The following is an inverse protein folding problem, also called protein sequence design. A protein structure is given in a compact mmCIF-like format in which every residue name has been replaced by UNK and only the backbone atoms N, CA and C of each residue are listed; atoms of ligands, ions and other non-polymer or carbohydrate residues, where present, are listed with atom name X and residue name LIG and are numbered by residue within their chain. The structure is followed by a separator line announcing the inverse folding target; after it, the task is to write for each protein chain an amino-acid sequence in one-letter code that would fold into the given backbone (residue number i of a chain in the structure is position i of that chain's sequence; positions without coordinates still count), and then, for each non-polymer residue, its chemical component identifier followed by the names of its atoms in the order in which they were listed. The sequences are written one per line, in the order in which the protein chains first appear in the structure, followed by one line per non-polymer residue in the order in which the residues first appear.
data_IF_887503474644
#
_entry.id   IF_887503474644
#
_cell.length_a   1.000
_cell.length_b   1.000
_cell.length_c   1.000
_cell.angle_alpha   90.00
_cell.angle_beta   90.00
_cell.angle_gamma   90.00
#
_symmetry.space_group_name_H-M   'P 1'
#
loop_
_entity.id
_entity.type
_entity.pdbx_description
1 polymer ?
#
# COMPACT_ATOMS: atom_id res chain seq x y z
N UNK A 1 -7.46 -22.17 -13.26
CA UNK A 1 -5.76 -21.97 -12.75
C UNK A 1 -5.69 -20.75 -12.59
N UNK A 2 -5.90 -19.81 -11.83
CA UNK A 2 -5.49 -18.20 -12.19
C UNK A 2 -4.17 -17.87 -12.44
N UNK A 3 -3.62 -17.47 -13.40
CA UNK A 3 -2.25 -16.44 -13.58
C UNK A 3 -2.14 -15.84 -12.68
N UNK A 4 -0.25 -15.77 -12.18
CA UNK A 4 -0.43 -14.92 -11.28
C UNK A 4 0.53 -13.53 -12.16
N UNK A 5 0.38 -12.34 -11.96
CA UNK A 5 1.32 -11.35 -12.27
C UNK A 5 2.54 -11.11 -12.71
N UNK A 6 2.97 -11.86 -11.74
CA UNK A 6 4.18 -12.10 -11.64
C UNK A 6 5.33 -13.12 -13.07
N UNK A 7 4.16 -13.91 -13.66
CA UNK A 7 4.70 -14.85 -14.83
C UNK A 7 5.06 -14.31 -15.66
N UNK A 8 6.05 -14.07 -16.82
CA UNK A 8 6.08 -13.75 -18.03
C UNK A 8 5.34 -14.33 -18.94
N UNK A 9 4.97 -13.42 -20.16
CA UNK A 9 3.69 -13.43 -21.10
C UNK A 9 2.61 -14.01 -20.67
N UNK A 10 2.35 -14.03 -18.83
CA UNK A 10 0.59 -14.67 -18.75
C UNK A 10 -0.60 -13.44 -19.64
N UNK A 11 -1.31 -14.24 -20.14
CA UNK A 11 -2.60 -13.33 -20.86
C UNK A 11 -3.40 -12.30 -19.70
N UNK A 12 -3.14 -12.76 -18.72
CA UNK A 12 -3.73 -12.09 -17.39
C UNK A 12 -2.91 -10.78 -17.53
N UNK A 13 -1.90 -10.91 -17.80
CA UNK A 13 -1.12 -9.24 -17.78
C UNK A 13 -1.03 -8.72 -18.83
N UNK A 14 -1.20 -9.50 -19.93
CA UNK A 14 -1.34 -8.84 -21.05
C UNK A 14 -2.78 -7.86 -21.17
N UNK A 15 -3.67 -8.86 -20.87
CA UNK A 15 -5.12 -7.89 -19.68
C UNK A 15 -5.14 -6.96 -19.41
N UNK A 16 -4.23 -6.83 -18.25
CA UNK A 16 -3.90 -5.71 -17.08
C UNK A 16 -3.70 -4.79 -17.72
N UNK A 17 -2.49 -4.72 -18.71
CA UNK A 17 -1.68 -3.51 -19.20
C UNK A 17 -2.80 -3.27 -20.53
N UNK A 18 -3.58 -3.98 -21.16
CA UNK A 18 -3.94 -3.89 -21.87
C UNK A 18 -5.72 -2.87 -21.01
N UNK A 19 -6.04 -3.24 -20.15
CA UNK A 19 -6.95 -2.38 -19.45
C UNK A 19 -6.72 -1.10 -18.67
N UNK A 20 -5.51 -1.01 -18.59
CA UNK A 20 -4.58 0.01 -17.94
C UNK A 20 -4.57 1.15 -19.06
N UNK A 21 -3.92 0.75 -20.11
CA UNK A 21 -4.09 1.17 -21.19
C UNK A 21 -5.32 1.84 -21.86
N UNK A 22 -6.52 1.23 -21.66
CA UNK A 22 -7.61 1.76 -22.11
C UNK A 22 -8.20 2.58 -21.38
N UNK A 23 -8.02 2.95 -19.61
CA UNK A 23 -8.17 3.54 -19.25
C UNK A 23 -7.57 4.59 -19.01
N UNK A 24 -6.09 5.06 -19.31
CA UNK A 24 -5.60 6.02 -19.60
C UNK A 24 -5.68 6.76 -20.74
N UNK A 25 -5.73 5.65 -21.85
CA UNK A 25 -6.47 6.27 -23.28
C UNK A 25 -7.77 7.49 -23.15
N UNK A 26 -8.78 6.86 -22.55
CA UNK A 26 -10.23 7.66 -22.19
C UNK A 26 -9.74 8.55 -21.03
N UNK A 27 -8.87 8.86 -20.31
CA UNK A 27 -8.76 9.59 -19.41
C UNK A 27 -7.14 10.43 -19.17
N UNK A 28 -7.01 11.23 -20.61
CA UNK A 28 -6.01 11.47 -21.17
C UNK A 28 -5.23 12.87 -20.03
N UNK A 29 -6.10 13.41 -19.41
CA UNK A 29 -5.74 14.62 -18.73
C UNK A 29 -5.36 14.14 -17.10
N UNK A 30 -5.48 12.87 -16.96
CA UNK A 30 -5.11 12.50 -15.73
C UNK A 30 -4.47 10.85 -15.89
N UNK A 31 -3.70 10.70 -16.48
CA UNK A 31 -2.70 9.42 -16.92
C UNK A 31 -2.30 8.19 -15.71
N UNK A 32 -2.95 8.47 -14.93
CA UNK A 32 -2.63 7.77 -13.29
C UNK A 32 -3.33 6.73 -12.67
N UNK A 33 -3.86 5.85 -12.03
CA UNK A 33 -5.03 5.58 -11.53
C UNK A 33 -4.35 5.28 -10.10
N UNK A 34 -5.71 5.28 -9.29
CA UNK A 34 -5.36 4.83 -7.88
C UNK A 34 -5.58 3.14 -7.57
N UNK A 35 -5.27 2.82 -6.61
CA UNK A 35 -5.34 1.49 -5.70
C UNK A 35 -7.25 0.61 -6.48
N UNK A 36 -8.15 1.83 -5.93
CA UNK A 36 -9.55 1.30 -6.24
C UNK A 36 -9.70 1.13 -7.75
N UNK A 37 -9.52 2.30 -8.77
CA UNK A 37 -9.40 1.95 -10.09
C UNK A 37 -8.40 0.42 -10.39
N UNK A 38 -7.44 0.34 -10.00
CA UNK A 38 -6.69 -0.71 -10.23
C UNK A 38 -7.18 -2.22 -9.74
N UNK A 39 -8.07 -2.37 -8.55
CA UNK A 39 -8.62 -3.60 -8.18
C UNK A 39 -9.75 -3.93 -8.98
N UNK A 40 -10.46 -2.86 -9.19
CA UNK A 40 -12.20 -2.44 -10.36
C UNK A 40 -11.49 -3.03 -11.80
N UNK A 41 -10.35 -2.75 -12.63
CA UNK A 41 -10.11 -2.97 -13.33
C UNK A 41 -10.08 -4.43 -13.57
N UNK A 42 -9.32 -5.05 -12.57
CA UNK A 42 -8.52 -6.37 -12.08
C UNK A 42 -9.29 -7.59 -12.50
N UNK A 43 -10.68 -7.00 -11.18
CA UNK A 43 -11.72 -8.19 -11.43
C UNK A 43 -12.13 -8.08 -12.79
N UNK A 44 -12.17 -7.64 -13.84
CA UNK A 44 -12.84 -7.54 -14.90
C UNK A 44 -12.01 -8.63 -16.19
N UNK A 45 -10.80 -8.79 -15.24
CA UNK A 45 -9.77 -10.00 -16.54
C UNK A 45 -9.49 -11.10 -15.28
N UNK A 46 -10.24 -11.37 -14.36
CA UNK A 46 -10.38 -12.09 -13.04
C UNK A 46 -8.64 -12.24 -12.37
N UNK A 47 -8.19 -11.01 -12.25
CA UNK A 47 -6.73 -10.80 -11.42
C UNK A 47 -7.21 -10.58 -10.00
N UNK A 48 -6.63 -11.10 -9.14
CA UNK A 48 -6.96 -10.79 -7.39
C UNK A 48 -5.55 -10.19 -7.03
N UNK A 49 -5.58 -9.24 -6.43
CA UNK A 49 -4.56 -9.19 -5.57
C UNK A 49 -4.75 -9.12 -4.37
N UNK A 50 -3.35 -9.24 -3.68
CA UNK A 50 -3.44 -9.28 -2.20
C UNK A 50 -2.18 -9.09 -1.68
N UNK A 51 -1.81 -9.61 -0.06
CA UNK A 51 -1.06 -8.75 0.67
C UNK A 51 0.60 -9.27 0.04
N UNK A 52 0.82 -10.26 -0.69
CA UNK A 52 1.89 -11.18 -1.29
C UNK A 52 2.40 -9.95 -2.10
N UNK A 53 1.35 -8.57 -2.54
CA UNK A 53 1.13 -8.07 -3.64
C UNK A 53 1.81 -6.82 -3.41
N UNK A 54 1.54 -6.35 -2.13
CA UNK A 54 1.87 -4.88 -1.16
C UNK A 54 3.48 -4.75 -1.42
N UNK A 55 4.93 -5.38 -1.74
CA UNK A 55 5.70 -5.13 -1.81
C UNK A 55 6.29 -4.68 -3.53
N UNK A 56 5.49 -5.48 -4.53
CA UNK A 56 5.71 -4.85 -5.73
C UNK A 56 4.57 -3.97 -5.92
N UNK A 57 3.65 -3.53 -5.29
CA UNK A 57 2.75 -2.50 -5.42
C UNK A 57 3.65 -1.07 -4.88
N UNK A 58 4.18 -1.69 -3.59
CA UNK A 58 5.48 0.03 -3.45
C UNK A 58 6.62 0.51 -4.37
N UNK A 59 7.15 -1.10 -5.12
CA UNK A 59 8.20 -0.94 -6.10
C UNK A 59 7.80 -0.28 -6.91
N UNK A 60 6.69 -0.24 -7.63
CA UNK A 60 6.66 0.21 -8.93
C UNK A 60 5.92 1.68 -9.06
N UNK A 61 5.19 1.90 -7.92
CA UNK A 61 4.90 3.63 -7.51
C UNK A 61 6.27 3.94 -7.58
N UNK A 62 6.66 4.75 -8.46
CA UNK A 62 8.04 5.66 -8.28
C UNK A 62 8.17 6.91 -7.59
N UNK A 63 7.13 7.15 -7.27
CA UNK A 63 6.96 9.10 -7.13
C UNK A 63 6.11 8.36 -5.94
N UNK A 64 5.93 7.53 -5.46
CA UNK A 64 5.45 7.01 -3.96
C UNK A 64 4.16 8.01 -3.51
N UNK A 65 3.55 8.29 -4.39
CA UNK A 65 2.10 9.11 -4.10
C UNK A 65 1.05 7.75 -3.88
N UNK A 66 0.91 6.78 -4.22
CA UNK A 66 -0.54 6.13 -4.09
C UNK A 66 -0.95 6.29 -5.57
N UNK A 67 -0.51 6.55 -7.08
CA UNK A 67 -1.07 6.52 -7.64
C UNK A 67 -0.21 5.49 -8.93
N UNK A 68 -0.69 4.74 -9.76
CA UNK A 68 0.05 3.98 -10.52
C UNK A 68 -0.09 4.78 -12.21
N UNK A 69 0.76 5.17 -12.14
CA UNK A 69 1.38 5.59 -13.99
C UNK A 69 1.28 4.35 -15.19
N UNK A 70 1.51 4.94 -16.50
CA UNK A 70 1.79 3.71 -17.19
C UNK A 70 3.14 3.29 -17.32
N UNK A 71 4.55 4.57 -16.90
CA UNK A 71 5.63 3.85 -16.92
C UNK A 71 5.45 3.34 -15.74
N UNK A 72 5.60 3.30 -14.38
CA UNK A 72 5.51 2.37 -13.47
C UNK A 72 4.75 0.88 -13.58
N UNK A 73 3.98 0.82 -14.50
CA UNK A 73 3.58 -0.75 -14.74
C UNK A 73 4.63 -1.35 -16.32
N UNK A 74 5.18 0.14 -17.05
CA UNK A 74 5.68 -0.49 -18.00
C UNK A 74 7.10 -1.17 -17.43
N UNK A 75 7.82 -0.09 -16.45
CA UNK A 75 8.84 -0.63 -15.49
C UNK A 75 8.72 -2.14 -14.92
N UNK A 76 7.70 -2.39 -14.96
CA UNK A 76 8.17 -3.84 -14.61
C UNK A 76 8.47 -4.67 -15.58
N UNK A 77 7.72 -4.37 -17.13
CA UNK A 77 7.66 -5.29 -17.75
C UNK A 77 9.92 -5.12 -18.43
N UNK A 78 10.17 -3.68 -18.16
CA UNK A 78 11.81 -3.76 -18.76
C UNK A 78 12.64 -4.51 -17.74
N UNK A 79 12.14 -4.46 -16.15
CA UNK A 79 12.82 -4.99 -15.43
C UNK A 79 12.73 -6.73 -15.72
N UNK A 80 12.04 -7.21 -16.35
CA UNK A 80 11.63 -8.66 -16.69
C UNK A 80 12.02 -9.03 -17.76
N UNK A 81 12.61 -8.05 -18.70
CA UNK A 81 12.94 -8.01 -20.08
C UNK A 81 14.90 -8.17 -19.97
N UNK A 82 15.03 -7.16 -18.76
CA UNK A 82 16.78 -7.76 -18.61
C UNK A 82 16.73 -9.11 -17.45
N UNK A 83 16.27 -9.10 -16.78
CA UNK A 83 16.54 -10.82 -16.11
C UNK A 83 16.17 -12.21 -16.91
N UNK A 84 17.51 -12.65 -17.36
CA UNK A 84 17.60 -14.01 -18.65
C UNK A 84 17.40 -15.24 -18.18
N UNK A 85 15.86 -15.39 -17.57
CA UNK A 85 15.70 -16.36 -16.87
C UNK A 85 14.17 -16.56 -16.44
N UNK A 86 14.04 -18.33 -16.41
CA UNK A 86 12.44 -19.46 -16.47
C UNK A 86 11.95 -18.43 -15.24
N UNK A 87 12.44 -17.71 -14.50
CA UNK A 87 12.13 -17.34 -13.06
C UNK A 87 11.81 -16.12 -12.97
N UNK A 88 11.96 -15.29 -13.81
CA UNK A 88 11.97 -13.22 -13.56
C UNK A 88 10.85 -12.87 -12.76
N UNK A 89 9.29 -14.21 -12.37
CA UNK A 89 8.54 -13.55 -11.20
C UNK A 89 8.92 -13.78 -10.14
N UNK A 90 10.09 -14.61 -9.48
CA UNK A 90 10.32 -15.07 -8.19
C UNK A 90 11.48 -14.02 -8.11
N UNK A 91 12.45 -13.84 -9.13
CA UNK A 91 13.73 -12.92 -8.59
C UNK A 91 12.81 -10.98 -8.49
N UNK A 92 11.28 -10.41 -9.48
CA UNK A 92 10.78 -9.47 -8.83
C UNK A 92 10.11 -9.24 -7.85
N UNK A 93 9.87 -10.43 -7.69
CA UNK A 93 9.38 -10.68 -6.05
C UNK A 93 9.90 -10.60 -4.67
N UNK A 94 11.15 -11.23 -4.92
CA UNK A 94 12.48 -11.11 -4.06
C UNK A 94 12.99 -10.17 -4.27
N UNK A 95 12.63 -9.17 -5.40
CA UNK A 95 13.63 -7.76 -5.63
C UNK A 95 12.93 -6.63 -4.65
N UNK A 96 11.70 -6.62 -5.04
CA UNK A 96 10.32 -5.81 -4.26
C UNK A 96 10.51 -5.64 -2.97
N UNK A 97 10.44 -7.15 -2.61
CA UNK A 97 10.79 -6.93 -1.07
C UNK A 97 11.79 -6.91 -0.60
N UNK A 98 13.22 -7.28 -1.20
CA UNK A 98 13.95 -6.73 -0.52
C UNK A 98 14.19 -4.49 -0.37
N UNK A 99 13.66 -4.27 -1.25
CA UNK A 99 13.12 -2.95 -1.16
C UNK A 99 12.33 -2.29 -0.32
N UNK A 100 11.77 -2.80 -0.09
CA UNK A 100 9.94 -2.76 0.75
C UNK A 100 11.20 -2.85 2.24
N UNK A 101 12.00 -4.06 2.19
CA UNK A 101 12.98 -4.11 3.66
C UNK A 101 13.71 -2.74 3.98
N UNK A 102 14.40 -2.47 2.51
CA UNK A 102 15.34 -1.81 3.00
C UNK A 102 14.95 -0.20 3.23
N UNK A 103 13.70 0.09 2.97
CA UNK A 103 12.96 1.46 3.03
C UNK A 103 11.38 1.43 3.93
N UNK A 104 11.49 0.74 5.56
CA UNK A 104 10.49 0.48 5.83
C UNK A 104 9.75 1.67 6.14
N UNK A 105 10.02 3.16 6.46
CA UNK A 105 9.73 4.13 7.05
C UNK A 105 8.81 4.50 5.66
N UNK A 106 8.89 5.19 4.22
CA UNK A 106 8.85 5.24 3.02
C UNK A 106 7.56 4.10 3.15
N UNK A 107 7.71 3.09 2.89
CA UNK A 107 6.76 1.96 3.02
C UNK A 107 5.40 2.35 3.69
N UNK A 108 5.35 2.19 5.54
CA UNK A 108 4.95 2.90 5.80
C UNK A 108 4.03 4.36 5.90
N UNK A 109 4.41 5.37 5.23
CA UNK A 109 4.21 6.72 4.74
C UNK A 109 3.58 6.48 3.27
N UNK A 110 3.84 5.57 2.50
CA UNK A 110 3.56 4.96 1.36
C UNK A 110 2.01 4.83 1.37
N UNK A 111 1.99 3.77 2.46
CA UNK A 111 0.82 2.75 2.63
C UNK A 111 -0.21 3.79 3.27
N UNK A 112 0.00 4.74 4.00
CA UNK A 112 -1.15 6.02 4.63
C UNK A 112 -1.67 6.85 2.72
N UNK A 113 -0.34 7.19 2.40
CA UNK A 113 -0.72 7.38 1.30
C UNK A 113 -1.85 7.07 0.78
N UNK A 114 -1.39 5.89 -0.29
CA UNK A 114 -2.20 4.74 -0.58
C UNK A 114 -3.83 4.77 -0.70
N UNK A 115 -4.07 4.73 0.56
CA UNK A 115 -5.32 5.25 1.90
C UNK A 115 -6.27 6.06 0.84
N UNK A 116 -5.48 7.69 1.37
CA UNK A 116 -5.97 8.33 0.80
C UNK A 116 -6.32 8.87 -0.58
N UNK A 117 -5.72 7.87 -1.91
CA UNK A 117 -5.86 8.11 -2.81
C UNK A 117 -6.92 7.32 -3.27
N UNK A 118 -7.62 6.23 -2.57
CA UNK A 118 -8.66 5.70 -3.09
C UNK A 118 -10.29 6.46 -3.07
N UNK A 119 -10.14 7.64 -2.11
CA UNK A 119 -11.45 8.55 -2.40
C UNK A 119 -11.29 9.68 -1.35
N UNK A 120 -9.69 10.04 -1.07
CA UNK A 120 -9.66 11.39 -0.37
C UNK A 120 -9.77 11.25 0.88
N UNK A 121 -9.20 12.43 0.95
CA UNK A 121 -9.09 12.63 2.65
C UNK A 121 -9.76 13.61 3.27
N UNK A 122 -10.35 13.75 4.92
CA UNK A 122 -11.11 14.83 5.35
C UNK A 122 -10.33 15.44 6.58
N UNK A 123 -10.27 16.80 7.05
CA UNK A 123 -9.70 16.78 7.29
C UNK A 123 -10.19 17.54 8.67
N UNK A 124 -10.80 16.54 10.33
CA UNK A 124 -11.79 16.99 11.36
C UNK A 124 -10.67 17.02 12.40
N UNK A 125 -10.88 18.13 13.07
CA UNK A 125 -10.40 18.83 14.46
C UNK A 125 -8.70 18.16 14.07
N UNK A 126 -8.26 19.31 13.00
CA UNK A 126 -6.65 19.18 12.38
C UNK A 126 -6.40 17.84 12.06
N UNK A 127 -7.32 16.35 12.17
CA UNK A 127 -6.87 15.22 12.07
C UNK A 127 -7.11 14.96 10.94
N UNK A 128 -5.74 14.25 9.68
CA UNK A 128 -6.48 14.04 8.36
C UNK A 128 -7.10 12.41 8.70
N UNK A 129 -8.35 12.27 8.08
CA UNK A 129 -8.81 10.78 8.05
C UNK A 129 -9.41 10.45 6.99
N UNK A 130 -9.15 8.83 6.88
CA UNK A 130 -9.87 8.20 5.63
C UNK A 130 -11.55 7.90 5.65
N UNK A 131 -12.11 7.64 4.81
CA UNK A 131 -13.73 6.67 4.92
C UNK A 131 -13.43 5.33 5.17
N UNK A 132 -14.64 4.87 5.45
CA UNK A 132 -14.80 2.93 5.08
C UNK A 132 -14.35 2.70 3.94
N UNK A 133 -15.22 3.48 2.83
CA UNK A 133 -14.98 2.99 1.70
C UNK A 133 -13.36 2.71 1.43
N UNK A 134 -12.36 3.62 1.81
CA UNK A 134 -11.03 3.48 1.87
C UNK A 134 -10.49 2.41 2.77
N UNK A 135 -11.08 2.04 3.86
CA UNK A 135 -10.63 0.92 4.52
C UNK A 135 -11.07 -0.56 4.02
N UNK A 136 -12.04 -0.53 3.07
CA UNK A 136 -13.09 -1.44 2.74
C UNK A 136 -12.23 -2.13 1.50
N UNK A 137 -10.99 -1.56 0.67
CA UNK A 137 -10.58 -1.20 -0.67
C UNK A 137 -9.07 -2.11 -0.19
N UNK A 138 -8.89 -1.65 1.14
CA UNK A 138 -7.31 -2.05 1.72
C UNK A 138 -7.76 -3.44 2.70
N UNK A 139 -9.09 -3.63 3.38
CA UNK A 139 -9.66 -5.05 3.69
C UNK A 139 -9.52 -6.33 2.60
N UNK A 140 -10.04 -5.48 1.49
CA UNK A 140 -10.20 -6.66 0.49
C UNK A 140 -8.64 -6.79 -0.03
N UNK A 141 -7.75 -5.99 -0.40
CA UNK A 141 -6.29 -5.97 -0.71
C UNK A 141 -5.44 -6.71 -0.07
N UNK A 142 -5.69 -7.02 1.95
CA UNK A 142 -5.10 -7.22 2.02
C UNK A 142 -5.12 -9.23 3.16
N UNK A 143 -6.71 -9.13 2.56
CA UNK A 143 -7.50 -10.38 2.41
C UNK A 143 -8.25 -10.65 4.01
N UNK A 144 -8.21 -9.92 4.49
CA UNK A 144 -8.33 -9.68 5.87
C UNK A 144 -9.50 -10.98 6.42
N UNK A 145 -10.49 -11.09 5.45
CA UNK A 145 -11.60 -12.05 5.75
C UNK A 145 -10.78 -13.41 6.08
N UNK A 146 -9.94 -14.10 5.56
CA UNK A 146 -9.06 -15.00 5.69
C UNK A 146 -8.59 -15.56 7.33
N UNK A 147 -8.51 -14.13 8.27
CA UNK A 147 -8.51 -14.55 9.39
C UNK A 147 -10.03 -14.26 10.54
N UNK A 148 -11.34 -14.88 9.64
CA UNK A 148 -12.36 -14.70 10.03
C UNK A 148 -12.83 -13.38 10.11
N UNK A 149 -12.25 -12.18 11.07
CA UNK A 149 -12.82 -11.38 11.16
C UNK A 149 -13.79 -10.35 10.06
N UNK A 150 -14.74 -9.61 10.23
CA UNK A 150 -15.70 -9.25 9.48
C UNK A 150 -15.30 -7.53 9.39
N UNK A 151 -15.81 -7.05 8.35
CA UNK A 151 -15.17 -5.69 7.63
C UNK A 151 -15.47 -4.90 8.90
N UNK A 152 -17.27 -4.67 9.39
CA UNK A 152 -17.32 -4.40 10.28
C UNK A 152 -16.38 -3.96 11.65
N UNK A 153 -15.86 -5.78 12.36
CA UNK A 153 -15.40 -6.00 13.10
C UNK A 153 -13.89 -5.20 12.98
N UNK A 154 -13.03 -4.97 11.26
CA UNK A 154 -12.12 -4.32 11.07
C UNK A 154 -12.12 -2.60 11.16
N UNK A 155 -13.20 -2.56 10.89
CA UNK A 155 -13.27 -0.97 10.77
C UNK A 155 -13.58 -0.70 12.71
N UNK A 156 -14.27 -1.33 13.35
CA UNK A 156 -14.28 -1.47 14.46
C UNK A 156 -12.80 -1.16 15.45
N UNK A 157 -12.24 -2.16 15.00
CA UNK A 157 -10.50 -2.37 15.47
C UNK A 157 -9.40 -1.08 15.26
N UNK A 158 -9.75 -0.64 13.91
CA UNK A 158 -9.13 0.73 13.94
C UNK A 158 -9.66 2.20 14.19
N UNK A 159 -10.78 2.23 14.44
CA UNK A 159 -11.43 2.60 15.63
C UNK A 159 -11.38 2.92 17.28
N UNK A 160 -10.98 2.27 17.27
CA UNK A 160 -10.49 1.44 18.70
C UNK A 160 -9.21 1.72 18.82
N UNK A 161 -8.47 1.48 18.19
CA UNK A 161 -7.02 1.90 18.11
C UNK A 161 -7.19 3.54 18.28
N UNK A 162 -7.73 4.25 17.63
CA UNK A 162 -7.80 5.71 17.42
C UNK A 162 -7.89 6.02 18.67
N UNK A 163 -9.31 5.42 19.26
CA UNK A 163 -9.36 6.07 20.83
C UNK A 163 -8.49 5.99 21.63
N UNK A 164 -8.02 4.81 21.59
CA UNK A 164 -6.71 4.38 22.75
C UNK A 164 -5.37 5.10 22.54
N UNK A 165 -5.25 6.09 21.44
CA UNK A 165 -4.12 7.04 20.77
C UNK A 165 -4.39 8.34 21.48
N UNK A 166 -5.95 8.48 21.72
CA UNK A 166 -6.69 9.87 21.98
C UNK A 166 -7.36 10.91 21.05
N UNK A 167 -7.58 9.80 19.76
CA UNK A 167 -8.46 10.54 18.90
C UNK A 167 -10.08 10.15 19.18
N UNK A 168 -10.50 10.63 19.90
CA UNK A 168 -11.77 9.71 20.43
C UNK A 168 -13.32 10.50 19.94
N UNK A 169 -12.94 11.50 18.94
CA UNK A 169 -14.09 12.22 18.32
C UNK A 169 -13.64 12.06 16.59
N UNK A 170 -13.52 11.39 16.09
CA UNK A 170 -12.95 11.40 14.58
C UNK A 170 -14.08 10.66 13.90
N UNK A 171 -14.98 11.22 12.63
CA UNK A 171 -15.66 10.58 11.52
C UNK A 171 -14.46 10.02 10.88
N UNK A 172 -14.65 9.15 10.71
CA UNK A 172 -13.25 8.18 10.02
C UNK A 172 -12.36 7.70 10.60
N UNK A 173 -11.28 7.02 9.78
CA UNK A 173 -10.27 6.18 10.71
C UNK A 173 -8.84 7.19 10.21
N UNK A 174 -8.25 7.92 11.45
CA UNK A 174 -7.12 8.23 11.42
C UNK A 174 -6.21 7.79 10.10
N UNK A 175 -5.77 8.38 9.37
CA UNK A 175 -4.17 8.10 8.39
C UNK A 175 -3.36 7.60 9.55
N UNK A 176 -2.66 7.68 10.83
CA UNK A 176 -1.98 7.51 11.73
C UNK A 176 -2.34 5.92 11.76
N UNK A 177 -3.31 6.02 12.42
CA UNK A 177 -3.84 4.53 12.63
C UNK A 177 -3.78 3.60 11.07
N UNK A 178 -4.02 3.79 10.23
CA UNK A 178 -3.98 3.20 9.14
C UNK A 178 -2.24 3.01 8.94
N UNK A 179 -1.30 4.12 8.82
CA UNK A 179 0.13 3.75 9.16
C UNK A 179 1.00 3.01 10.36
N UNK A 180 0.39 3.32 11.47
CA UNK A 180 0.40 2.35 12.43
C UNK A 180 -0.10 0.58 12.30
N UNK A 181 -0.67 0.39 11.48
CA UNK A 181 -1.18 -0.74 10.93
C UNK A 181 -0.04 -1.61 9.82
N UNK A 182 0.06 -0.72 9.06
CA UNK A 182 0.98 -0.67 7.82
C UNK A 182 2.32 -1.07 8.71
N UNK A 183 2.90 -0.87 9.73
CA UNK A 183 4.20 -0.85 10.52
C UNK A 183 4.37 -2.31 11.05
N UNK A 184 2.67 -2.81 11.26
CA UNK A 184 2.89 -3.79 11.88
C UNK A 184 2.62 -5.04 10.71
N UNK A 185 1.61 -5.05 9.23
CA UNK A 185 2.22 -5.54 8.43
C UNK A 185 3.19 -5.86 8.39
N UNK A 186 4.73 -4.60 7.63
CA UNK A 186 6.13 -4.56 7.80
C UNK A 186 6.61 -5.33 8.92
N UNK A 187 6.39 -5.86 10.10
CA UNK A 187 6.86 -6.80 11.25
C UNK A 187 6.68 -7.77 10.60
N UNK A 188 5.03 -7.87 10.32
CA UNK A 188 4.95 -9.38 10.46
C UNK A 188 5.39 -10.12 9.11
N UNK A 189 5.76 -9.39 7.82
CA UNK A 189 7.05 -10.06 6.87
C UNK A 189 8.33 -9.97 7.59
N UNK A 190 8.95 -9.19 8.18
CA UNK A 190 10.39 -9.05 8.74
C UNK A 190 10.28 -10.48 9.32
N UNK A 191 9.02 -10.88 10.42
CA UNK A 191 9.02 -11.80 10.82
C UNK A 191 9.13 -13.08 10.06
N UNK A 192 8.35 -13.39 9.23
CA UNK A 192 8.31 -14.12 8.70
C UNK A 192 9.35 -14.87 7.63
N UNK A 193 10.18 -13.86 7.20
CA UNK A 193 11.34 -13.37 6.73
C UNK A 193 12.85 -14.16 7.42
N UNK A 194 12.82 -13.83 8.69
CA UNK A 194 13.29 -14.34 10.00
C UNK A 194 13.29 -15.78 9.82
N UNK A 195 11.99 -16.98 10.18
CA UNK A 195 11.61 -17.90 10.35
C UNK A 195 12.08 -18.71 8.75
N UNK A 196 11.67 -17.93 8.02
CA UNK A 196 11.91 -18.67 6.61
C UNK A 196 13.43 -19.18 6.03
N UNK A 197 14.23 -18.06 6.28
CA UNK A 197 15.81 -17.87 5.77
C UNK A 197 16.62 -18.46 6.89
N UNK A 198 16.01 -18.42 8.14
CA UNK A 198 17.28 -18.43 9.75
C UNK A 198 18.49 -17.94 10.00
N UNK A 199 18.19 -16.93 9.06
CA UNK A 199 19.11 -15.76 9.29
C UNK A 199 18.65 -14.99 10.49
N UNK A 200 19.55 -14.27 11.34
CA UNK A 200 19.64 -13.50 12.44
C UNK A 200 19.49 -12.11 11.76
N UNK A 201 18.59 -11.42 10.61
CA UNK A 201 18.47 -10.63 9.66
C UNK A 201 18.42 -9.71 10.48
N UNK A 202 19.18 -9.19 11.80
CA UNK A 202 18.97 -8.09 13.02
C UNK A 202 20.06 -6.74 12.84
N UNK A 203 20.59 -7.34 11.85
CA UNK A 203 21.99 -6.01 12.06
C UNK A 203 21.70 -4.46 11.19
N UNK A 204 19.94 -4.53 10.65
CA UNK A 204 20.10 -3.24 9.82
C UNK A 204 18.86 -2.91 10.66
N UNK A 205 18.15 -3.24 11.82
CA UNK A 205 17.33 -2.64 12.56
C UNK A 205 16.89 -2.00 13.65
N UNK A 206 18.60 -1.64 14.42
CA UNK A 206 18.53 -1.15 15.30
C UNK A 206 18.41 0.23 15.54
N UNK A 207 17.74 0.74 13.96
CA UNK A 207 16.77 2.04 14.19
C UNK A 207 15.33 1.54 13.65
N UNK A 208 14.77 0.68 15.67
CA UNK A 208 13.60 0.55 15.88
C UNK A 208 12.61 1.44 15.66
N UNK A 209 12.32 2.38 14.74
CA UNK A 209 10.92 2.73 14.43
C UNK A 209 10.06 2.63 15.49
N UNK A 210 9.86 4.15 16.38
CA UNK A 210 8.93 4.03 17.30
C UNK A 210 7.94 4.72 16.73
N UNK A 211 6.69 4.08 17.49
CA UNK A 211 5.23 4.55 17.02
C UNK A 211 5.21 6.10 17.75
N UNK A 212 5.68 6.57 18.80
CA UNK A 212 5.72 7.87 19.27
C UNK A 212 6.58 8.79 18.16
N UNK A 213 7.50 8.46 17.54
CA UNK A 213 8.22 9.41 16.40
C UNK A 213 7.03 9.98 15.58
N UNK A 214 6.35 8.47 14.99
CA UNK A 214 5.32 9.14 13.72
C UNK A 214 3.90 9.90 14.52
N UNK A 215 4.14 9.63 15.25
CA UNK A 215 3.10 10.97 16.46
C UNK A 215 3.21 12.07 16.28
N UNK A 216 5.10 12.24 16.43
CA UNK A 216 5.27 13.65 17.08
C UNK A 216 5.17 14.18 15.86
N UNK A 217 6.13 13.70 14.05
CA UNK A 217 5.97 13.56 12.98
C UNK A 217 4.50 14.56 12.25
N UNK A 218 3.42 13.45 13.23
CA UNK A 218 2.01 13.80 12.15
C UNK A 218 1.57 15.30 12.91
N UNK A 219 2.03 15.43 14.10
CA UNK A 219 1.09 16.50 14.72
C UNK A 219 2.32 17.63 14.78
N UNK A 220 3.58 17.52 14.46
CA UNK A 220 4.48 18.52 13.65
C UNK A 220 3.92 18.94 12.10
N UNK A 221 3.66 18.26 12.02
CA UNK A 221 3.06 18.55 10.52
C UNK A 221 1.57 19.30 10.29
N UNK A 222 0.74 18.91 11.12
CA UNK A 222 -0.68 19.31 11.17
C UNK A 222 -0.21 21.21 11.72
N UNK A 223 0.57 20.95 12.90
CA UNK A 223 0.99 22.41 13.62
C UNK A 223 1.46 23.24 12.32
N UNK A 224 2.26 22.74 11.27
CA UNK A 224 2.60 23.62 10.33
C UNK A 224 1.50 24.14 9.21
N UNK A 225 0.61 22.99 9.44
CA UNK A 225 -0.98 23.36 8.65
C UNK A 225 -1.62 24.52 8.83
N UNK A 226 -1.46 24.65 10.19
CA UNK A 226 -2.85 25.08 10.65
C UNK A 226 -2.04 26.99 10.42
N UNK A 227 -0.64 27.17 10.46
CA UNK A 227 0.04 28.56 10.33
C UNK A 227 -0.13 28.67 9.33
N UNK A 228 -0.28 27.77 8.08
CA UNK A 228 -0.44 29.10 7.27
C UNK A 228 -1.75 29.22 6.37
N UNK A 229 -2.53 28.49 7.34
CA UNK A 229 -4.38 29.18 7.04
C UNK A 229 -4.23 30.29 7.69
N UNK A 230 -3.57 30.63 8.18
CA UNK A 230 -3.71 32.01 9.17
C UNK A 230 -3.24 33.57 8.49
N UNK A 231 -2.54 33.15 7.67
CA UNK A 231 -2.02 34.44 6.70
C UNK A 231 -2.76 34.67 5.43
#
# INVERSE_FOLDING_TARGET
MGGSLSQPRSELRTEIISEFVKYVYQHPQNPTISLKQLLEGSKRVSVSYDLAHLPLLYFIDEDKDGRFSLADIFNIQSFQLQIDHTDAAKALKAHSTLYLRRNPLDFVKWFGQLAIEINGEKLQNSVRTINENAVLVLYDLLQVQITRLSTEEFISNLQTAAQQIGLTQTVGIPILVIQNFAQSILNGLVNLYKEILNEDVNQSFQRAFKFEQLKEEYFEQIGKCVEEDDE
#
